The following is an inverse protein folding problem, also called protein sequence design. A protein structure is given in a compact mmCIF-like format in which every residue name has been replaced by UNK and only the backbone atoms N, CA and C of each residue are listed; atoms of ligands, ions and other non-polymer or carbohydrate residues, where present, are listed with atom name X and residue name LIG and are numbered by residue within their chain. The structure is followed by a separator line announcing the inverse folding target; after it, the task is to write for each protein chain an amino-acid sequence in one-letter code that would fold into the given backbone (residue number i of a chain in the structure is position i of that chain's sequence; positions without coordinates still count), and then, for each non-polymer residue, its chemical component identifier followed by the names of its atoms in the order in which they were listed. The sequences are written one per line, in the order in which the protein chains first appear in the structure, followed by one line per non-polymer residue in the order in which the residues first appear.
data_IF_332911769854
#
_entry.id   IF_332911769854
#
_cell.length_a   1.000
_cell.length_b   1.000
_cell.length_c   1.000
_cell.angle_alpha   90.00
_cell.angle_beta   90.00
_cell.angle_gamma   90.00
#
_symmetry.space_group_name_H-M   'P 1'
#
loop_
_entity.id
_entity.type
_entity.pdbx_description
1 polymer ?
#
# COMPACT_ATOMS: atom_id res chain seq x y z
N UNK A 1 6.62 8.17 -25.16
CA UNK A 1 5.70 7.37 -25.69
C UNK A 1 5.47 6.18 -24.81
N UNK A 2 4.11 5.76 -24.46
CA UNK A 2 4.22 4.74 -24.10
C UNK A 2 3.81 3.59 -25.15
N UNK A 3 4.77 2.31 -25.02
CA UNK A 3 4.18 0.90 -25.88
C UNK A 3 4.11 -0.08 -25.03
N UNK A 4 2.90 -0.80 -25.19
CA UNK A 4 2.57 -1.89 -24.52
C UNK A 4 1.92 -2.00 -22.78
N UNK A 5 1.69 -0.72 -22.55
CA UNK A 5 1.87 -0.65 -21.23
C UNK A 5 3.33 0.29 -20.31
N UNK A 6 3.98 0.30 -21.27
CA UNK A 6 5.44 0.56 -20.23
C UNK A 6 5.30 2.31 -20.39
N UNK A 7 5.66 2.81 -19.43
CA UNK A 7 6.03 4.10 -19.34
C UNK A 7 7.61 4.38 -18.59
N UNK A 8 8.31 4.36 -19.30
CA UNK A 8 9.56 5.51 -19.03
C UNK A 8 9.99 6.80 -19.57
N UNK A 9 10.04 7.69 -18.13
CA UNK A 9 10.38 8.93 -18.40
C UNK A 9 11.61 9.70 -17.93
N UNK A 10 12.15 10.32 -18.74
CA UNK A 10 13.22 11.29 -18.17
C UNK A 10 13.00 12.51 -17.31
N UNK A 11 11.76 12.73 -17.30
CA UNK A 11 11.27 13.63 -16.65
C UNK A 11 10.23 13.03 -15.84
N UNK A 12 9.97 13.87 -14.26
CA UNK A 12 8.60 13.34 -13.57
C UNK A 12 7.35 13.15 -14.35
N UNK A 13 7.06 11.87 -14.38
CA UNK A 13 5.07 12.16 -15.09
C UNK A 13 4.34 13.26 -14.54
N UNK A 14 3.78 13.54 -15.38
CA UNK A 14 2.58 14.93 -15.25
C UNK A 14 1.41 13.61 -14.65
N UNK A 15 0.29 14.74 -14.28
CA UNK A 15 -1.11 13.82 -13.58
C UNK A 15 -1.80 13.27 -14.84
N UNK A 16 -1.70 13.98 -15.50
CA UNK A 16 -2.28 13.05 -16.58
C UNK A 16 -1.96 11.99 -17.37
N UNK A 17 -0.70 11.89 -17.32
CA UNK A 17 0.37 10.53 -17.73
C UNK A 17 0.02 9.47 -16.54
N UNK A 18 -0.45 10.17 -15.82
CA UNK A 18 -0.28 8.72 -14.07
C UNK A 18 -1.65 8.34 -14.42
N UNK A 19 -2.86 9.50 -15.11
CA UNK A 19 -4.24 9.15 -15.57
C UNK A 19 -4.63 8.09 -16.56
N UNK A 20 -3.50 8.58 -17.57
CA UNK A 20 -3.46 7.39 -19.03
C UNK A 20 -2.97 6.20 -18.30
N UNK A 21 -1.86 6.03 -17.57
CA UNK A 21 -1.53 4.81 -17.04
C UNK A 21 -2.42 4.01 -16.20
N UNK A 22 -3.19 4.08 -15.43
CA UNK A 22 -4.50 3.66 -14.98
C UNK A 22 -5.44 3.68 -15.92
N UNK A 23 -6.12 4.38 -16.58
CA UNK A 23 -6.89 3.97 -17.82
C UNK A 23 -6.33 2.63 -18.70
N UNK A 24 -4.99 2.86 -18.79
CA UNK A 24 -4.42 1.58 -19.29
C UNK A 24 -4.36 0.30 -18.56
N UNK A 25 -4.84 0.51 -17.46
CA UNK A 25 -3.99 -0.81 -16.23
C UNK A 25 -5.24 -1.74 -15.94
N UNK A 26 -5.25 -2.60 -16.59
CA UNK A 26 -5.95 -3.84 -15.93
C UNK A 26 -6.76 -4.03 -14.70
N UNK A 27 -7.06 -5.13 -14.43
CA UNK A 27 -7.00 -5.65 -13.35
C UNK A 27 -5.77 -6.09 -12.17
N UNK A 28 -5.41 -6.80 -11.32
CA UNK A 28 -4.65 -7.27 -10.49
C UNK A 28 -3.74 -8.12 -11.45
N UNK A 29 -1.99 -8.10 -11.33
CA UNK A 29 -1.33 -8.95 -12.20
C UNK A 29 -0.99 -10.48 -11.60
N UNK A 30 -1.94 -10.75 -10.62
CA UNK A 30 -1.58 -11.88 -9.72
C UNK A 30 -3.15 -12.85 -9.70
N UNK A 31 -3.47 -13.81 -9.03
CA UNK A 31 -4.77 -14.82 -8.48
C UNK A 31 -5.88 -13.60 -7.95
N UNK A 32 -6.81 -14.52 -8.53
CA UNK A 32 -8.25 -13.56 -7.84
C UNK A 32 -8.06 -13.76 -6.09
N UNK A 33 -7.62 -15.15 -5.80
CA UNK A 33 -7.78 -15.98 -4.61
C UNK A 33 -6.60 -15.26 -3.69
N UNK A 34 -5.67 -14.48 -4.11
CA UNK A 34 -4.86 -13.76 -3.43
C UNK A 34 -4.96 -12.04 -3.25
N UNK A 35 -6.48 -11.28 -3.64
CA UNK A 35 -6.40 -9.96 -3.57
C UNK A 35 -6.45 -10.01 -2.20
N UNK A 36 -5.97 -8.88 -1.77
CA UNK A 36 -5.86 -8.90 0.30
C UNK A 36 -5.76 -9.59 1.16
N UNK A 37 -4.80 -11.25 0.46
CA UNK A 37 -4.24 -12.21 1.08
C UNK A 37 -3.67 -11.44 2.48
N UNK A 38 -2.80 -10.66 2.43
CA UNK A 38 -2.45 -9.92 3.38
C UNK A 38 -2.84 -9.23 4.53
N UNK A 39 -4.41 -9.04 3.87
CA UNK A 39 -5.72 -8.47 5.44
C UNK A 39 -5.39 -9.19 6.26
N UNK A 40 -4.96 -8.35 7.51
CA UNK A 40 -4.74 -8.54 8.67
C UNK A 40 -6.49 -8.82 9.39
N UNK A 41 -6.50 -10.23 10.05
CA UNK A 41 -8.09 -10.67 10.45
C UNK A 41 -8.19 -9.84 11.71
N UNK A 42 -7.26 -9.55 12.03
CA UNK A 42 -7.39 -9.00 13.76
C UNK A 42 -6.00 -8.01 14.10
N UNK A 43 -6.16 -7.15 15.06
CA UNK A 43 -5.14 -5.80 15.95
C UNK A 43 -3.68 -7.20 15.73
N UNK A 44 -4.38 -8.28 16.79
CA UNK A 44 -3.31 -9.16 17.43
C UNK A 44 -2.39 -9.50 15.98
N UNK A 45 -3.45 -10.43 14.60
CA UNK A 45 -2.97 -10.98 13.61
C UNK A 45 -2.21 -10.21 12.93
N UNK A 46 -1.80 -8.90 13.02
CA UNK A 46 -1.17 -7.99 12.66
C UNK A 46 0.38 -8.62 12.95
N UNK A 47 0.76 -9.38 14.51
CA UNK A 47 2.21 -9.72 14.61
C UNK A 47 2.30 -11.28 15.05
N UNK A 48 1.34 -12.16 13.83
CA UNK A 48 0.98 -13.55 14.39
C UNK A 48 1.11 -14.22 13.14
N UNK A 49 0.88 -13.46 12.03
CA UNK A 49 0.40 -14.39 10.71
C UNK A 49 1.29 -15.23 10.14
N UNK A 50 1.93 -16.15 10.39
CA UNK A 50 2.91 -17.56 10.30
C UNK A 50 2.28 -18.27 9.18
N UNK A 51 1.29 -18.69 9.26
CA UNK A 51 0.62 -19.63 8.37
C UNK A 51 0.03 -18.64 7.05
N UNK A 52 -0.74 -17.66 6.89
CA UNK A 52 -0.66 -16.82 5.68
C UNK A 52 1.23 -16.57 5.11
N UNK A 53 1.71 -15.99 5.94
CA UNK A 53 2.79 -16.51 5.54
C UNK A 53 3.46 -17.23 4.76
N UNK A 54 3.71 -18.82 5.48
CA UNK A 54 3.48 -19.64 4.60
C UNK A 54 3.13 -19.97 4.00
N UNK A 55 1.62 -19.50 3.59
CA UNK A 55 1.13 -20.21 2.61
C UNK A 55 1.25 -18.86 1.59
N UNK A 56 1.52 -17.78 1.54
CA UNK A 56 2.35 -17.43 0.44
C UNK A 56 3.27 -17.51 0.02
N UNK A 57 4.45 -17.79 1.00
CA UNK A 57 5.79 -18.25 0.40
C UNK A 57 5.63 -19.89 -0.30
N UNK A 58 5.06 -20.84 0.31
CA UNK A 58 4.79 -21.79 -0.71
C UNK A 58 3.82 -21.54 -2.08
N UNK A 59 3.45 -20.72 -2.24
CA UNK A 59 3.16 -20.21 -3.32
C UNK A 59 4.12 -19.46 -3.82
N UNK A 60 5.13 -19.11 -3.93
CA UNK A 60 6.90 -18.52 -4.32
C UNK A 60 7.30 -17.32 -3.95
N UNK A 61 6.18 -16.33 -3.19
CA UNK A 61 5.93 -15.23 -2.76
C UNK A 61 7.77 -14.96 -1.84
N UNK A 62 7.90 -13.63 -2.03
CA UNK A 62 8.98 -13.29 -0.80
C UNK A 62 8.02 -12.39 0.07
N UNK A 63 7.92 -12.90 1.44
CA UNK A 63 7.13 -12.17 2.28
C UNK A 63 7.83 -11.01 3.06
N UNK A 64 7.77 -10.30 3.45
CA UNK A 64 8.67 -8.65 4.03
C UNK A 64 7.48 -8.32 5.31
N UNK A 65 8.05 -8.37 6.53
CA UNK A 65 7.20 -7.75 7.77
C UNK A 65 7.87 -6.63 8.72
N UNK A 66 8.66 -5.73 7.83
CA UNK A 66 9.16 -4.39 8.12
C UNK A 66 8.52 -3.87 9.27
N UNK A 67 8.49 -3.24 10.12
CA UNK A 67 8.11 -2.38 10.67
C UNK A 67 9.05 -1.26 11.84
N UNK A 68 8.61 -0.51 12.07
CA UNK A 68 9.10 0.45 12.83
C UNK A 68 8.56 1.16 13.85
N UNK A 69 8.76 1.58 15.40
CA UNK A 69 8.17 3.12 15.97
C UNK A 69 8.11 3.85 15.40
N UNK A 70 6.63 4.52 15.36
CA UNK A 70 7.25 5.92 15.22
C UNK A 70 6.79 6.98 15.97
N UNK A 71 5.85 6.27 17.43
CA UNK A 71 5.41 7.30 18.12
C UNK A 71 4.91 6.56 19.05
N UNK A 72 3.95 7.23 20.03
CA UNK A 72 3.19 6.19 21.00
C UNK A 72 2.38 7.48 21.11
N UNK A 73 0.95 6.37 21.67
CA UNK A 73 -0.60 7.49 22.15
C UNK A 73 -0.83 7.91 20.88
N UNK A 74 -2.26 8.27 21.61
CA UNK A 74 -3.25 8.78 21.05
C UNK A 74 -2.96 9.73 19.48
N UNK A 75 -2.18 10.76 20.21
CA UNK A 75 -1.66 12.34 18.95
C UNK A 75 -1.03 11.74 18.08
N UNK A 76 0.08 10.55 18.48
CA UNK A 76 1.06 9.93 17.17
C UNK A 76 0.57 9.11 16.75
N UNK A 77 -0.66 8.49 17.05
CA UNK A 77 -1.39 7.61 16.10
C UNK A 77 -2.59 8.33 15.27
N UNK A 78 -3.23 9.72 15.59
CA UNK A 78 -3.60 10.55 14.73
C UNK A 78 -2.75 11.19 13.43
N UNK A 79 -1.77 11.30 13.99
CA UNK A 79 -0.34 12.04 13.00
C UNK A 79 -0.40 11.30 11.81
N UNK A 80 -0.01 10.06 12.24
CA UNK A 80 0.28 9.19 11.57
C UNK A 80 -0.73 8.12 10.74
N UNK A 81 -1.90 7.70 11.04
CA UNK A 81 -3.42 8.36 10.41
C UNK A 81 -3.13 9.16 9.41
N UNK A 82 -3.23 10.06 9.60
CA UNK A 82 -3.34 11.38 8.61
C UNK A 82 -2.56 11.58 7.97
N UNK A 83 -0.82 11.45 7.93
CA UNK A 83 0.06 11.15 7.02
C UNK A 83 -0.47 9.97 6.26
N UNK A 84 -0.98 8.64 6.15
CA UNK A 84 -1.51 7.86 5.40
C UNK A 84 -2.00 7.96 4.63
N UNK A 85 -2.99 8.99 4.82
CA UNK A 85 -4.33 9.31 4.06
C UNK A 85 -4.17 10.03 3.20
N UNK A 86 -3.43 11.31 3.79
CA UNK A 86 -2.33 12.33 2.64
C UNK A 86 -1.00 11.93 2.33
N UNK A 87 -0.59 10.43 1.95
CA UNK A 87 0.25 9.66 1.17
C UNK A 87 1.53 10.25 1.92
N UNK A 88 2.04 11.16 2.58
CA UNK A 88 2.73 11.87 3.04
C UNK A 88 4.15 10.85 3.39
N UNK A 89 4.13 9.89 3.79
CA UNK A 89 4.69 8.59 4.29
C UNK A 89 5.43 7.98 3.28
N UNK A 90 4.93 8.76 1.38
CA UNK A 90 5.79 8.20 0.37
C UNK A 90 6.37 9.99 -0.24
N UNK A 91 6.09 11.14 0.34
CA UNK A 91 6.83 12.45 0.02
C UNK A 91 8.01 12.42 0.26
N UNK A 92 9.01 11.70 -0.51
CA UNK A 92 10.52 11.06 -0.09
C UNK A 92 11.67 11.85 -1.34
N UNK A 93 10.53 12.77 -2.52
CA UNK A 93 11.08 13.64 -3.30
C UNK A 93 11.54 12.64 -4.26
N UNK A 94 12.43 11.80 -3.84
CA UNK A 94 12.19 10.66 -5.54
C UNK A 94 10.95 9.33 -5.69
N UNK A 95 10.01 9.38 -4.22
CA UNK A 95 8.63 8.83 -4.50
C UNK A 95 7.64 9.85 -4.28
N UNK A 96 6.62 9.57 -4.58
CA UNK A 96 5.10 10.03 -4.36
C UNK A 96 3.94 9.25 -4.71
N UNK A 97 2.75 9.40 -3.96
CA UNK A 97 1.49 9.22 -4.65
C UNK A 97 0.50 10.40 -5.33
N UNK A 98 -0.15 10.44 -5.86
CA UNK A 98 -1.11 11.79 -6.20
C UNK A 98 -1.76 11.89 -4.63
N UNK A 99 -1.91 13.15 -4.46
CA UNK A 99 -1.95 13.67 -2.84
C UNK A 99 -3.83 13.45 -3.00
N UNK A 100 -4.21 13.49 -3.84
CA UNK A 100 -5.98 13.74 -3.72
C UNK A 100 -6.79 12.20 -4.38
N UNK A 101 -5.88 11.07 -4.03
CA UNK A 101 -6.18 9.49 -3.85
C UNK A 101 -6.74 9.31 -2.82
N UNK A 102 -8.15 8.94 -2.62
CA UNK A 102 -8.86 8.54 -1.34
C UNK A 102 -8.53 7.24 -1.06
N UNK A 103 -7.92 7.12 0.12
CA UNK A 103 -7.64 5.56 0.92
C UNK A 103 -8.99 4.81 1.06
N UNK A 104 -9.45 4.61 -0.34
CA UNK A 104 -10.79 3.65 0.25
C UNK A 104 -10.22 2.54 -0.89
N UNK A 105 -11.12 1.26 -0.43
CA UNK A 105 -11.35 -0.35 -1.10
C UNK A 105 -11.42 0.13 -2.71
N UNK A 106 -10.75 -0.10 -3.70
CA UNK A 106 -10.84 -0.13 -5.08
C UNK A 106 -10.05 1.07 -5.56
N UNK A 107 -10.18 2.38 -4.49
CA UNK A 107 -9.13 3.05 -5.50
C UNK A 107 -8.03 2.77 -5.79
N UNK A 108 -8.17 3.12 -7.43
CA UNK A 108 -6.65 3.11 -8.11
C UNK A 108 -5.56 4.51 -7.99
N UNK A 109 -4.35 4.15 -7.89
CA UNK A 109 -3.72 5.20 -7.92
C UNK A 109 -1.85 4.63 -8.68
N UNK A 110 -1.09 5.91 -8.45
CA UNK A 110 -0.14 5.77 -9.66
C UNK A 110 0.97 5.90 -8.43
N UNK A 111 2.03 4.93 -7.47
CA UNK A 111 3.36 5.40 -7.33
C UNK A 111 3.78 5.91 -8.66
N UNK A 112 4.57 7.25 -8.43
CA UNK A 112 6.12 7.93 -9.14
C UNK A 112 7.27 7.40 -8.52
N UNK A 113 8.20 7.12 -9.13
CA UNK A 113 9.40 7.06 -8.13
C UNK A 113 10.43 6.80 -9.38
N UNK A 114 11.52 7.57 -9.00
CA UNK A 114 12.75 8.07 -9.82
C UNK A 114 13.71 6.83 -9.40
N UNK A 115 14.27 6.03 -10.63
CA UNK A 115 15.37 5.52 -10.59
C UNK A 115 16.27 5.81 -10.73
N UNK A 116 17.64 5.32 -10.44
CA UNK A 116 18.96 5.93 -10.96
C UNK A 116 18.52 7.29 -12.08
N UNK A 117 17.73 6.94 -13.39
CA UNK A 117 18.02 7.64 -14.81
C UNK A 117 16.62 7.48 -14.73
N UNK A 118 15.56 6.94 -14.96
CA UNK A 118 14.45 7.36 -15.32
C UNK A 118 12.90 7.02 -14.14
N UNK A 119 12.23 8.34 -14.25
CA UNK A 119 11.12 7.80 -14.00
C UNK A 119 9.96 6.65 -14.21
N UNK A 120 9.57 5.86 -13.61
CA UNK A 120 8.85 4.45 -13.44
C UNK A 120 7.19 5.17 -12.87
N UNK A 121 6.77 4.57 -13.49
CA UNK A 121 5.03 4.72 -13.17
C UNK A 121 4.52 3.32 -12.74
N UNK A 122 3.74 3.39 -11.21
CA UNK A 122 3.51 2.11 -10.68
C UNK A 122 2.02 2.14 -10.36
N UNK A 123 0.91 1.39 -11.52
CA UNK A 123 -0.20 1.27 -10.99
C UNK A 123 -0.47 0.53 -10.06
N UNK A 124 -1.24 1.10 -9.16
CA UNK A 124 -2.11 -0.17 -8.02
C UNK A 124 -3.41 0.36 -7.64
N UNK A 125 -3.81 -0.38 -7.01
CA UNK A 125 -5.14 -0.86 -6.57
C UNK A 125 -5.46 -0.80 -5.21
N UNK A 126 -5.96 -0.37 -3.57
CA UNK A 126 -6.51 -0.58 -2.76
C UNK A 126 -7.24 -1.81 -2.29
N UNK A 127 -6.75 -2.61 -2.28
CA UNK A 127 -7.09 -4.43 -1.87
C UNK A 127 -8.24 -4.14 -0.28
N UNK A 128 -7.54 -3.75 0.46
CA UNK A 128 -8.40 -3.36 1.48
C UNK A 128 -8.10 -2.39 2.22
N UNK A 129 -8.93 -1.42 3.19
CA UNK A 129 -8.75 -0.78 4.54
C UNK A 129 -9.19 -1.17 6.00
N UNK A 130 -8.48 -1.59 6.70
CA UNK A 130 -8.60 -1.45 8.44
C UNK A 130 -8.74 -0.20 9.01
N UNK A 131 -10.14 0.41 9.84
CA UNK A 131 -10.06 1.24 10.65
C UNK A 131 -10.89 1.32 11.79
N UNK A 132 -9.99 0.33 13.27
CA UNK A 132 -10.21 0.64 13.90
C UNK A 132 -10.33 1.61 14.48
N UNK A 133 -11.19 2.28 15.44
CA UNK A 133 -11.60 3.41 16.19
C UNK A 133 -10.51 3.54 17.15
N UNK A 134 -9.38 4.13 17.27
CA UNK A 134 -8.96 4.84 18.83
C UNK A 134 -10.23 5.64 19.88
N UNK A 135 -11.26 4.68 20.28
CA UNK A 135 -11.94 5.55 20.96
C UNK A 135 -11.72 5.71 22.35
N UNK A 136 -10.48 7.13 22.48
CA UNK A 136 -9.79 7.67 23.84
C UNK A 136 -10.65 7.51 25.12
N UNK A 137 -10.85 6.17 25.58
CA UNK A 137 -11.58 6.36 27.16
C UNK A 137 -12.20 5.16 27.59
N UNK A 138 -12.59 4.37 27.10
CA UNK A 138 -13.03 3.02 27.66
C UNK A 138 -12.28 2.11 27.58
N UNK A 139 -11.85 1.57 28.79
CA UNK A 139 -10.94 0.39 29.27
C UNK A 139 -12.14 -0.81 29.33
N UNK A 140 -12.50 -1.41 28.77
CA UNK A 140 -12.91 -2.57 28.58
C UNK A 140 -11.62 -3.76 29.11
N UNK A 141 -11.80 -4.48 30.06
CA UNK A 141 -10.59 -5.52 30.20
C UNK A 141 -10.43 -6.43 29.03
N UNK A 142 -8.94 -5.82 28.35
CA UNK A 142 -9.14 -6.42 26.93
C UNK A 142 -7.94 -5.10 26.45
N UNK A 143 -6.97 -4.77 26.67
CA UNK A 143 -6.40 -4.22 25.83
C UNK A 143 -6.52 -3.89 24.33
N UNK A 144 -7.27 -2.63 23.45
CA UNK A 144 -7.39 -2.41 22.56
C UNK A 144 -6.95 -1.06 21.69
N UNK A 145 -5.61 -0.72 21.62
CA UNK A 145 -5.11 0.67 20.82
C UNK A 145 -6.16 0.17 19.11
N UNK A 146 -5.99 1.61 19.11
CA UNK A 146 -6.89 2.00 17.71
C UNK A 146 -5.59 1.22 16.06
N UNK A 147 -6.19 0.69 15.38
CA UNK A 147 -5.54 0.54 13.99
C UNK A 147 -5.80 1.02 12.72
N UNK A 148 -5.18 1.53 12.06
CA UNK A 148 -5.41 2.29 10.70
C UNK A 148 -4.28 1.59 9.64
N UNK A 149 -4.82 0.73 8.69
CA UNK A 149 -4.13 -0.39 7.69
C UNK A 149 -4.68 0.24 6.69
N UNK A 150 -3.72 0.16 4.99
CA UNK A 150 -4.59 -0.33 4.05
C UNK A 150 -3.30 -1.11 3.19
N UNK A 151 -3.67 -1.98 2.17
CA UNK A 151 -3.15 -3.07 1.45
C UNK A 151 -3.42 -2.32 0.31
N UNK A 152 -2.16 -2.07 -0.84
CA UNK A 152 -2.56 -2.01 -2.21
C UNK A 152 -1.72 -3.46 -2.85
N UNK A 153 -2.50 -3.22 -3.64
CA UNK A 153 -1.89 -4.92 -4.93
C UNK A 153 -1.62 -3.94 -6.38
N UNK A 154 -0.92 -5.03 -7.03
CA UNK A 154 -0.26 -4.00 -8.62
C UNK A 154 -0.96 -4.54 -9.87
N UNK A 155 -1.43 -3.46 -10.71
CA UNK A 155 -2.06 -3.49 -11.39
C UNK A 155 -1.31 -4.11 -12.80
N UNK A 156 -2.08 -5.06 -13.86
CA UNK A 156 -1.20 -4.85 -14.94
C UNK A 156 -1.26 -3.82 -15.92
N UNK A 157 -0.01 -4.01 -16.33
CA UNK A 157 0.69 -2.95 -16.93
C UNK A 157 1.95 -1.88 -16.80
N UNK A 158 2.70 -2.46 -15.80
CA UNK A 158 4.43 -1.71 -15.41
C UNK A 158 4.94 -2.79 -15.41
N UNK A 159 6.45 -2.03 -15.84
CA UNK A 159 7.35 -2.27 -16.63
C UNK A 159 8.23 -3.47 -15.48
N UNK A 160 7.91 -3.82 -13.94
CA UNK A 160 8.55 -4.42 -13.86
C UNK A 160 7.86 -6.22 -13.70
N UNK A 161 7.73 -6.81 -14.72
CA UNK A 161 7.81 -8.07 -14.81
C UNK A 161 8.88 -8.72 -14.05
N UNK A 162 8.76 -8.88 -12.82
CA UNK A 162 8.99 -9.65 -11.72
C UNK A 162 7.62 -10.42 -11.81
N UNK A 163 7.87 -11.64 -12.43
CA UNK A 163 6.24 -12.53 -12.39
C UNK A 163 6.46 -12.45 -10.45
N UNK A 164 5.09 -12.55 -9.89
CA UNK A 164 4.66 -12.56 -8.59
C UNK A 164 5.39 -11.66 -7.52
N UNK A 165 5.00 -10.10 -7.99
CA UNK A 165 5.58 -8.91 -7.21
C UNK A 165 3.92 -8.82 -6.61
N UNK A 166 4.07 -8.31 -5.29
CA UNK A 166 3.48 -7.84 -4.28
C UNK A 166 3.60 -6.87 -3.64
N UNK A 167 3.30 -5.66 -4.09
CA UNK A 167 3.62 -4.43 -3.61
C UNK A 167 3.12 -3.94 -2.51
N UNK A 168 3.66 -3.42 -1.59
CA UNK A 168 3.48 -1.75 -0.88
C UNK A 168 2.10 -2.10 -0.05
N UNK A 169 2.25 -2.28 1.87
CA UNK A 169 1.69 -2.25 3.01
C UNK A 169 2.27 -0.82 3.90
N UNK A 170 1.39 -0.10 3.88
CA UNK A 170 1.66 1.02 4.56
C UNK A 170 0.68 1.28 6.04
N UNK A 171 1.41 0.90 7.52
CA UNK A 171 0.37 0.44 8.30
C UNK A 171 1.17 1.36 9.67
N UNK A 172 0.17 1.92 10.30
CA UNK A 172 0.36 2.81 11.46
C UNK A 172 -0.57 1.43 12.82
N UNK A 173 -0.51 1.10 13.73
CA UNK A 173 -0.86 0.94 14.87
C UNK A 173 -0.61 1.53 16.19
N UNK A 174 -1.68 1.60 16.74
CA UNK A 174 -1.31 2.46 17.82
C UNK A 174 -1.52 1.33 19.18
N UNK A 175 0.15 1.25 20.17
CA UNK A 175 -0.13 0.26 21.54
C UNK A 175 -0.60 0.97 22.59
#
# INVERSE_FOLDING_TARGET
MAWGGLFLSLSRPTPEQQKSCLAAAGGFNYDADLHGATHPKSPAALTTSEDTDRALADRGFSVNRSRVLVGSGADAFGHAKSALLSWKHLALGWAEAEPGTPVKIGARFCICYKEVVPWVMFPLQIAYVTDDNYDGGKRGKGGGGGVFAFGSGTLQGHLLVLPHSVSGWDRVAAN
#
